data_IF_890426188950
#
_entry.id   IF_890426188950
#
_cell.length_a   1.000
_cell.length_b   1.000
_cell.length_c   1.000
_cell.angle_alpha   90.00
_cell.angle_beta   90.00
_cell.angle_gamma   90.00
#
_symmetry.space_group_name_H-M   'P 1'
#
loop_
_entity.id
_entity.type
_entity.pdbx_description
1 polymer ?
#
# COMPACT_ATOMS: atom_id res chain seq x y z
N UNK A 1 16.45 -21.63 -4.18
CA UNK A 1 17.41 -20.80 -4.86
C UNK A 1 16.82 -19.26 -3.95
N UNK A 2 17.81 -18.91 -2.94
CA UNK A 2 17.42 -17.69 -1.76
C UNK A 2 18.30 -16.58 -3.32
N UNK A 3 17.90 -15.37 -3.76
CA UNK A 3 17.87 -14.12 -4.68
C UNK A 3 18.77 -13.41 -3.21
N UNK A 4 20.19 -13.56 -3.83
CA UNK A 4 21.14 -12.43 -2.69
C UNK A 4 20.92 -11.09 -2.44
N UNK A 5 19.92 -10.57 -3.41
CA UNK A 5 20.34 -9.08 -4.04
C UNK A 5 18.65 -8.09 -2.69
N UNK A 6 18.03 -8.84 -2.19
CA UNK A 6 16.86 -8.47 -1.40
C UNK A 6 17.36 -7.98 -0.36
N UNK A 7 17.26 -6.04 -0.08
CA UNK A 7 17.88 -5.88 1.60
C UNK A 7 17.18 -6.64 2.45
N UNK A 8 17.91 -7.30 3.38
CA UNK A 8 17.30 -7.47 4.39
C UNK A 8 17.06 -6.56 5.56
N UNK A 9 15.75 -6.23 5.34
CA UNK A 9 15.40 -4.80 5.98
C UNK A 9 14.75 -5.57 7.05
N UNK A 10 14.92 -5.49 8.25
CA UNK A 10 14.22 -6.18 9.63
C UNK A 10 12.85 -5.98 9.42
N UNK A 11 12.18 -6.70 9.18
CA UNK A 11 10.19 -7.03 9.26
C UNK A 11 10.01 -6.56 10.72
N UNK A 12 9.11 -5.84 10.67
CA UNK A 12 8.68 -5.19 11.90
C UNK A 12 7.88 -6.33 13.07
N UNK A 13 8.04 -6.59 14.55
CA UNK A 13 7.49 -7.52 14.92
C UNK A 13 5.65 -7.68 14.73
N UNK A 14 5.07 -8.33 15.08
CA UNK A 14 3.71 -8.74 14.92
C UNK A 14 3.14 -7.39 15.48
N UNK A 15 4.01 -6.63 16.95
CA UNK A 15 2.95 -5.81 17.02
C UNK A 15 3.39 -3.63 16.34
N UNK A 16 4.81 -4.04 15.64
CA UNK A 16 5.06 -3.22 14.41
C UNK A 16 4.03 -3.37 13.53
N UNK A 17 3.82 -4.50 12.91
CA UNK A 17 2.75 -4.38 11.80
C UNK A 17 1.69 -4.20 12.34
N UNK A 18 0.85 -4.57 13.25
CA UNK A 18 -0.46 -4.14 13.64
C UNK A 18 -0.61 -2.40 13.75
N UNK A 19 0.58 -1.77 14.05
CA UNK A 19 0.66 -0.35 14.23
C UNK A 19 0.59 0.02 13.33
N UNK A 20 1.34 -0.34 12.28
CA UNK A 20 1.14 0.16 10.75
C UNK A 20 0.24 0.30 9.96
N UNK A 21 -0.39 -0.96 10.20
CA UNK A 21 -1.80 -1.23 9.58
C UNK A 21 -2.87 -0.26 10.29
N UNK A 22 -3.08 -0.43 11.32
CA UNK A 22 -3.86 0.79 11.85
C UNK A 22 -3.58 2.06 11.94
N UNK A 23 -2.58 2.53 11.32
CA UNK A 23 -2.13 4.49 11.06
C UNK A 23 -2.44 4.22 9.42
N UNK A 24 -2.57 3.60 8.64
CA UNK A 24 -3.13 3.46 7.50
C UNK A 24 -4.38 3.21 7.43
N UNK A 25 -5.00 2.60 8.36
CA UNK A 25 -6.62 2.30 8.29
C UNK A 25 -7.22 3.84 8.76
N UNK A 26 -6.69 4.63 10.08
CA UNK A 26 -7.19 5.59 10.35
C UNK A 26 -6.75 6.60 9.61
N UNK A 27 -5.68 6.78 8.61
CA UNK A 27 -5.20 7.95 7.45
C UNK A 27 -6.75 7.49 6.51
N UNK A 28 -7.02 6.27 6.38
CA UNK A 28 -8.34 6.26 5.21
C UNK A 28 -9.51 6.65 5.81
N UNK A 29 -9.59 6.27 7.34
CA UNK A 29 -11.04 6.86 7.97
C UNK A 29 -11.04 8.60 8.05
N UNK A 30 -10.20 8.86 7.90
CA UNK A 30 -9.94 10.31 8.65
C UNK A 30 -10.29 11.04 6.39
N UNK A 31 -9.09 10.90 5.87
CA UNK A 31 -9.61 11.42 4.50
C UNK A 31 -11.44 10.77 3.82
N UNK A 32 -11.77 9.88 4.51
CA UNK A 32 -13.39 9.85 3.94
C UNK A 32 -14.27 10.06 4.95
N UNK A 33 -13.78 11.15 5.86
CA UNK A 33 -15.06 11.71 7.19
C UNK A 33 -15.19 12.65 6.70
N UNK A 34 -16.42 13.01 7.36
CA UNK A 34 -16.71 14.55 6.78
C UNK A 34 -16.25 15.65 6.51
N UNK A 35 -15.19 15.98 7.04
CA UNK A 35 -14.37 17.14 6.54
C UNK A 35 -13.09 16.57 6.06
N UNK A 36 -13.22 15.12 5.37
CA UNK A 36 -12.04 15.00 4.69
C UNK A 36 -11.92 15.07 3.25
N UNK A 37 -11.08 14.22 3.01
CA UNK A 37 -10.72 14.69 1.04
C UNK A 37 -11.75 14.29 0.40
N UNK A 38 -12.68 15.47 -0.30
CA UNK A 38 -13.40 15.22 -1.40
C UNK A 38 -13.62 14.42 -2.04
N UNK A 39 -12.17 14.03 -2.87
CA UNK A 39 -12.53 12.85 -4.19
C UNK A 39 -11.84 11.39 -3.08
N UNK A 40 -11.54 11.51 -1.90
CA UNK A 40 -11.68 10.00 -1.27
C UNK A 40 -13.45 9.87 -1.23
N UNK A 41 -14.08 10.84 -0.39
CA UNK A 41 -15.31 10.46 0.10
C UNK A 41 -16.08 9.93 -0.90
N UNK A 42 -16.07 10.60 -2.57
CA UNK A 42 -16.62 10.07 -3.61
C UNK A 42 -16.16 8.81 -4.06
N UNK A 43 -14.88 8.09 -3.72
CA UNK A 43 -14.78 6.79 -4.24
C UNK A 43 -15.73 5.51 -3.89
N UNK A 44 -15.66 5.13 -4.83
CA UNK A 44 -16.48 3.18 -4.31
C UNK A 44 -15.50 2.28 -5.08
N UNK A 45 -15.82 0.75 -4.95
CA UNK A 45 -15.25 -0.20 -5.44
C UNK A 45 -14.97 -0.12 -7.18
N UNK A 46 -15.96 0.68 -7.43
CA UNK A 46 -16.02 -0.10 -8.69
C UNK A 46 -14.87 1.42 -9.37
N UNK A 47 -14.85 2.67 -9.14
CA UNK A 47 -14.15 3.62 -9.58
C UNK A 47 -12.84 3.75 -9.04
N UNK A 48 -12.74 2.73 -8.23
CA UNK A 48 -10.85 2.41 -7.84
C UNK A 48 -10.93 1.31 -8.59
N UNK A 49 -11.40 0.56 -9.39
CA UNK A 49 -10.78 -0.32 -10.14
C UNK A 49 -9.67 -0.59 -10.86
N UNK A 50 -10.01 0.67 -11.36
CA UNK A 50 -8.97 1.21 -12.58
C UNK A 50 -7.39 1.52 -11.51
N UNK A 51 -7.61 1.93 -11.23
CA UNK A 51 -6.41 2.18 -9.83
C UNK A 51 -5.29 1.05 -9.63
N UNK A 52 -6.58 -0.07 -9.13
CA UNK A 52 -6.04 -1.05 -8.24
C UNK A 52 -5.34 -1.73 -9.53
N UNK A 53 -5.96 -2.03 -10.52
CA UNK A 53 -4.91 -2.98 -11.44
C UNK A 53 -3.76 -2.66 -12.35
N UNK A 54 -3.66 -1.01 -12.13
CA UNK A 54 -2.36 -0.06 -12.44
C UNK A 54 -1.54 -0.68 -11.27
N UNK A 55 -2.03 -0.21 -10.41
CA UNK A 55 -1.24 -0.25 -8.89
C UNK A 55 -0.09 -2.21 -8.91
N UNK A 56 -1.15 -2.22 -9.22
CA UNK A 56 -1.08 -4.54 -9.00
C UNK A 56 -0.06 -4.38 -10.70
N UNK A 57 -0.08 -3.89 -11.77
CA UNK A 57 0.91 -3.74 -12.98
C UNK A 57 1.88 -3.24 -12.17
N UNK A 58 1.94 -2.32 -12.17
CA UNK A 58 3.35 -0.92 -11.49
C UNK A 58 3.87 -2.08 -10.05
N UNK A 59 3.63 -3.07 -9.05
CA UNK A 59 4.41 -4.07 -8.55
C UNK A 59 4.38 -4.67 -9.12
N UNK A 60 3.89 -5.52 -10.10
CA UNK A 60 4.45 -6.58 -10.58
C UNK A 60 5.80 -6.14 -11.64
N UNK A 61 5.68 -4.95 -12.72
CA UNK A 61 7.05 -4.12 -13.09
C UNK A 61 8.35 -3.92 -12.34
N UNK A 62 7.86 -3.73 -10.80
CA UNK A 62 8.98 -3.41 -9.81
C UNK A 62 9.68 -4.41 -9.52
N UNK A 63 8.86 -5.98 -9.30
CA UNK A 63 9.49 -7.08 -9.18
C UNK A 63 10.43 -7.53 -11.03
N UNK A 64 10.05 -7.48 -11.98
CA UNK A 64 10.90 -7.73 -12.91
C UNK A 64 11.96 -7.29 -12.99
N UNK A 65 12.20 -5.95 -12.32
CA UNK A 65 12.98 -4.96 -12.98
C UNK A 65 13.91 -4.99 -11.43
N UNK A 66 13.56 -6.11 -10.86
CA UNK A 66 14.18 -6.07 -9.13
C UNK A 66 14.58 -4.61 -8.76
N UNK A 67 13.34 -3.51 -8.51
CA UNK A 67 13.56 -2.62 -8.18
C UNK A 67 12.65 -2.74 -7.03
N UNK A 68 13.50 -3.34 -6.13
CA UNK A 68 12.94 -3.29 -4.64
C UNK A 68 13.64 -2.33 -3.90
N UNK A 69 12.50 -0.68 -3.56
CA UNK A 69 13.38 -0.12 -2.63
C UNK A 69 13.31 -0.55 -0.80
N UNK A 70 14.26 -1.05 -0.76
CA UNK A 70 14.76 -1.31 0.99
C UNK A 70 13.63 -1.93 1.89
#
# INVERSE_FOLDING_TARGET
MSDPTIPHTPVPDQKGIQNAFLKLYHIVVQLRGPDGCPWDREQTPASLRSSLVEEAYECLHAIDENDAPN
#
